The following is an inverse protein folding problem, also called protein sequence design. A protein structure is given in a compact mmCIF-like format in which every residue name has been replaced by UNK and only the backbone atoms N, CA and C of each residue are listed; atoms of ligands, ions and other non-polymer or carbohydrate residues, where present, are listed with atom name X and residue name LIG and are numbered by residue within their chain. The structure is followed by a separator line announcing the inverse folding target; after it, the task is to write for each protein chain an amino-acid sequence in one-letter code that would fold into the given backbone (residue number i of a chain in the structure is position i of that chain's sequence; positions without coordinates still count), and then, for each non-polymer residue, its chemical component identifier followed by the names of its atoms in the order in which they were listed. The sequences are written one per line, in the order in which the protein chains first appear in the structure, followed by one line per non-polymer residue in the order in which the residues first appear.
data_IF_075689087091
#
_entry.id   IF_075689087091
#
_cell.length_a   1.000
_cell.length_b   1.000
_cell.length_c   1.000
_cell.angle_alpha   90.00
_cell.angle_beta   90.00
_cell.angle_gamma   90.00
#
_symmetry.space_group_name_H-M   'P 1'
#
loop_
_entity.id
_entity.type
_entity.pdbx_description
1 polymer ?
#
# COMPACT_ATOMS: atom_id res chain seq x y z
N UNK A 1 26.86 -9.49 -50.34
CA UNK A 1 27.23 -11.09 -50.76
C UNK A 1 27.83 -11.38 -48.90
N UNK A 2 26.77 -12.20 -48.28
CA UNK A 2 26.86 -12.46 -46.92
C UNK A 2 28.12 -13.72 -46.74
N UNK A 3 29.21 -13.14 -47.30
CA UNK A 3 31.35 -13.83 -46.78
C UNK A 3 30.45 -14.01 -45.30
N UNK A 4 30.12 -14.37 -44.36
CA UNK A 4 30.36 -15.12 -43.29
C UNK A 4 31.57 -16.23 -43.49
N UNK A 5 32.68 -16.17 -43.65
CA UNK A 5 33.83 -17.23 -43.87
C UNK A 5 32.92 -18.57 -43.29
N UNK A 6 33.17 -19.58 -43.81
CA UNK A 6 32.76 -20.71 -43.41
C UNK A 6 33.49 -21.43 -42.47
N UNK A 7 34.55 -20.71 -42.18
CA UNK A 7 35.83 -20.92 -40.75
C UNK A 7 35.11 -20.26 -39.48
N UNK A 8 34.09 -19.50 -39.39
CA UNK A 8 33.75 -18.67 -38.37
C UNK A 8 32.10 -19.70 -37.74
N UNK A 9 31.65 -20.41 -38.96
CA UNK A 9 30.72 -21.08 -38.76
C UNK A 9 31.47 -22.22 -37.74
N UNK A 10 32.55 -22.97 -38.72
CA UNK A 10 33.12 -23.96 -37.84
C UNK A 10 33.73 -23.98 -36.70
N UNK A 11 34.21 -23.19 -36.70
CA UNK A 11 34.85 -22.49 -35.13
C UNK A 11 33.72 -22.10 -33.83
N UNK A 12 32.60 -21.65 -34.52
CA UNK A 12 30.95 -21.62 -33.79
C UNK A 12 30.54 -23.48 -33.46
N UNK A 13 30.69 -24.04 -34.31
CA UNK A 13 30.21 -25.20 -34.17
C UNK A 13 30.84 -26.34 -33.21
N UNK A 14 32.55 -25.83 -33.31
CA UNK A 14 33.36 -26.65 -32.36
C UNK A 14 33.12 -25.82 -31.00
N UNK A 15 33.19 -24.61 -31.07
CA UNK A 15 32.61 -24.09 -29.62
C UNK A 15 31.48 -24.59 -28.52
N UNK A 16 30.66 -24.98 -29.68
CA UNK A 16 29.15 -25.19 -29.33
C UNK A 16 29.35 -26.86 -28.58
N UNK A 17 30.03 -27.79 -30.01
CA UNK A 17 30.26 -28.75 -29.24
C UNK A 17 31.09 -29.42 -28.13
N UNK A 18 32.26 -28.34 -27.80
CA UNK A 18 32.66 -28.01 -26.67
C UNK A 18 31.86 -27.98 -25.59
N UNK A 19 31.12 -26.99 -25.93
CA UNK A 19 30.30 -26.37 -24.53
C UNK A 19 28.79 -27.29 -23.84
N UNK A 20 28.56 -27.78 -24.96
CA UNK A 20 27.94 -29.02 -24.89
C UNK A 20 28.82 -30.40 -24.31
N UNK A 21 29.93 -30.55 -23.93
CA UNK A 21 29.97 -31.65 -23.48
C UNK A 21 30.80 -31.73 -22.85
N UNK A 22 31.18 -30.54 -21.98
CA UNK A 22 30.50 -29.86 -20.27
C UNK A 22 28.92 -30.37 -20.13
N UNK A 23 28.62 -31.08 -18.72
CA UNK A 23 27.85 -31.42 -18.15
C UNK A 23 27.89 -30.17 -17.21
N UNK A 24 26.95 -29.61 -16.35
CA UNK A 24 26.97 -28.87 -15.90
C UNK A 24 26.43 -29.46 -14.62
N UNK A 25 27.80 -29.49 -13.67
CA UNK A 25 27.32 -29.84 -12.39
C UNK A 25 25.92 -29.40 -11.90
N UNK A 26 25.64 -28.28 -11.96
CA UNK A 26 24.35 -27.67 -11.85
C UNK A 26 23.82 -26.87 -12.39
N UNK A 27 22.64 -27.29 -12.99
CA UNK A 27 22.14 -26.40 -13.93
C UNK A 27 21.97 -24.79 -13.17
N UNK A 28 22.17 -23.90 -14.18
CA UNK A 28 21.71 -22.36 -13.39
C UNK A 28 20.55 -22.06 -13.45
N UNK A 29 19.52 -22.86 -13.80
CA UNK A 29 18.32 -22.46 -13.76
C UNK A 29 17.82 -22.76 -12.02
N UNK A 30 18.19 -23.12 -11.34
CA UNK A 30 17.25 -23.62 -10.40
C UNK A 30 18.21 -23.68 -8.50
N UNK A 31 18.37 -21.90 -8.90
CA UNK A 31 18.92 -21.67 -7.52
C UNK A 31 18.65 -19.87 -6.90
N UNK A 32 19.28 -19.47 -8.27
CA UNK A 32 19.35 -18.16 -8.47
C UNK A 32 18.06 -16.95 -8.75
N UNK A 33 17.11 -18.04 -9.29
CA UNK A 33 15.31 -17.11 -9.76
C UNK A 33 14.66 -17.30 -8.69
N UNK A 34 14.07 -17.56 -7.65
CA UNK A 34 13.62 -17.60 -6.60
C UNK A 34 13.54 -16.56 -5.77
N UNK A 35 15.00 -16.49 -5.29
CA UNK A 35 15.47 -15.21 -4.90
C UNK A 35 15.09 -13.80 -5.24
N UNK A 36 15.67 -13.62 -6.75
CA UNK A 36 15.39 -12.78 -7.51
C UNK A 36 13.88 -12.60 -7.65
N UNK A 37 12.70 -13.22 -7.63
CA UNK A 37 11.68 -13.35 -8.31
C UNK A 37 10.83 -13.02 -7.23
N UNK A 38 11.24 -13.31 -5.56
CA UNK A 38 9.88 -13.10 -4.45
C UNK A 38 10.72 -11.52 -4.21
N UNK A 39 11.78 -11.11 -4.31
CA UNK A 39 12.32 -9.46 -4.13
C UNK A 39 11.51 -8.51 -5.00
N UNK A 40 11.50 -9.02 -6.24
CA UNK A 40 10.81 -8.01 -7.10
C UNK A 40 9.38 -7.95 -7.24
N UNK A 41 9.00 -9.67 -6.72
CA UNK A 41 7.67 -9.47 -6.22
C UNK A 41 7.42 -8.29 -4.95
N UNK A 42 8.07 -8.40 -3.95
CA UNK A 42 7.63 -7.12 -2.89
C UNK A 42 8.08 -6.19 -3.66
N UNK A 43 9.25 -5.96 -4.47
CA UNK A 43 9.50 -4.21 -4.65
C UNK A 43 8.14 -4.01 -5.70
N UNK A 44 7.41 -5.05 -6.53
CA UNK A 44 5.91 -4.05 -7.14
C UNK A 44 5.09 -4.70 -6.07
N UNK A 45 4.81 -4.78 -5.04
CA UNK A 45 3.84 -5.04 -4.49
C UNK A 45 3.65 -3.59 -3.77
N UNK A 46 5.09 -3.44 -3.21
CA UNK A 46 4.93 -1.66 -2.17
C UNK A 46 5.13 -0.60 -3.63
N UNK A 47 5.31 -0.76 -4.57
CA UNK A 47 5.27 0.11 -5.81
C UNK A 47 3.53 0.02 -6.21
N UNK A 48 2.92 -0.68 -5.86
CA UNK A 48 1.43 -0.42 -5.89
C UNK A 48 0.57 0.08 -4.94
N UNK A 49 1.52 -0.81 -3.44
CA UNK A 49 0.57 -0.06 -2.58
C UNK A 49 0.71 1.60 -2.20
N UNK A 50 2.52 2.42 -2.56
CA UNK A 50 2.35 3.50 -2.79
C UNK A 50 1.42 3.89 -3.52
N UNK A 51 1.56 3.63 -4.57
CA UNK A 51 0.72 4.23 -5.57
C UNK A 51 -0.74 4.32 -5.45
N UNK A 52 -1.14 3.74 -4.99
CA UNK A 52 -2.70 3.69 -4.26
C UNK A 52 -2.51 4.44 -3.07
N UNK A 53 -1.44 4.91 -2.02
CA UNK A 53 -1.46 5.66 -1.25
C UNK A 53 -1.62 6.99 -1.23
N UNK A 54 -1.09 6.81 -2.29
CA UNK A 54 -0.83 8.85 -2.63
C UNK A 54 -1.74 8.76 -3.68
N UNK A 55 -2.94 8.32 -4.09
CA UNK A 55 -3.96 8.76 -5.10
C UNK A 55 -4.94 8.15 -4.91
N UNK A 56 -4.97 8.05 -3.13
CA UNK A 56 -6.33 7.51 -2.53
C UNK A 56 -8.01 8.31 -2.91
N UNK A 57 -7.51 9.82 -3.07
CA UNK A 57 -9.00 10.71 -3.79
C UNK A 57 -9.30 10.40 -5.18
N UNK A 58 -8.53 9.95 -5.98
CA UNK A 58 -8.93 9.54 -7.59
C UNK A 58 -9.44 8.36 -7.91
N UNK A 59 -10.99 8.52 -9.29
CA UNK A 59 -11.13 7.09 -9.46
C UNK A 59 -9.95 5.81 -9.58
N UNK A 60 -9.33 5.92 -8.97
CA UNK A 60 -8.65 4.37 -8.89
C UNK A 60 -9.36 2.84 -9.37
N UNK A 61 -8.86 2.51 -10.60
CA UNK A 61 -9.51 1.02 -11.16
C UNK A 61 -8.57 0.46 -11.11
N UNK A 62 -8.64 -1.03 -10.94
CA UNK A 62 -7.96 -2.11 -11.32
C UNK A 62 -6.93 -1.47 -12.52
N UNK A 63 -7.26 -1.36 -13.79
CA UNK A 63 -7.07 -0.61 -15.33
C UNK A 63 -5.82 0.03 -15.13
N UNK A 64 -6.32 1.41 -14.19
CA UNK A 64 -4.88 2.27 -13.89
C UNK A 64 -3.89 1.95 -13.07
N UNK A 65 -4.03 1.17 -11.78
CA UNK A 65 -2.72 0.77 -11.24
C UNK A 65 -2.19 -0.62 -12.18
N UNK A 66 -2.38 -1.37 -12.67
CA UNK A 66 -2.51 -2.18 -13.68
C UNK A 66 -1.23 -2.11 -14.60
N UNK A 67 -1.83 -0.81 -15.42
CA UNK A 67 -1.11 -0.07 -16.50
C UNK A 67 0.40 0.58 -15.86
N UNK A 68 -0.13 0.90 -14.23
CA UNK A 68 1.54 1.50 -13.59
C UNK A 68 2.42 1.01 -13.30
N UNK A 69 1.71 -0.13 -13.03
CA UNK A 69 2.83 -1.90 -12.84
C UNK A 69 3.13 -2.65 -14.13
N UNK A 70 2.95 -2.30 -15.71
CA UNK A 70 2.97 -2.43 -16.89
C UNK A 70 2.98 -4.16 -16.72
N UNK A 71 1.35 -4.20 -16.19
CA UNK A 71 0.39 -5.42 -15.96
C UNK A 71 -0.66 -5.75 -16.80
N UNK A 72 -0.98 -6.58 -17.24
CA UNK A 72 -2.92 -7.03 -17.80
C UNK A 72 -3.17 -6.80 -16.34
N UNK A 73 -4.81 -6.50 -16.62
CA UNK A 73 -5.65 -6.31 -15.47
C UNK A 73 -5.91 -8.07 -14.47
N UNK A 74 -5.93 -8.82 -15.33
CA UNK A 74 -6.33 -10.20 -14.71
C UNK A 74 -4.96 -10.92 -13.91
N UNK A 75 -3.64 -10.12 -14.88
CA UNK A 75 -3.01 -10.75 -14.09
C UNK A 75 -2.30 -9.66 -12.70
N UNK A 76 -2.87 -8.78 -12.70
CA UNK A 76 -2.93 -7.47 -11.69
C UNK A 76 -3.41 -8.05 -10.77
N UNK A 77 -4.75 -8.54 -10.94
CA UNK A 77 -6.37 -8.81 -9.66
C UNK A 77 -5.21 -10.49 -9.13
N UNK A 78 -4.90 -11.40 -9.90
CA UNK A 78 -4.80 -12.18 -9.15
C UNK A 78 -3.31 -11.94 -8.23
N UNK A 79 -2.05 -10.85 -8.68
CA UNK A 79 -1.38 -10.73 -8.38
C UNK A 79 -1.45 -9.97 -6.76
N UNK A 80 -1.89 -9.20 -6.95
CA UNK A 80 -2.66 -8.48 -5.65
C UNK A 80 -3.05 -9.49 -4.17
N UNK A 81 -4.15 -9.73 -4.85
CA UNK A 81 -4.86 -10.98 -4.04
C UNK A 81 -3.99 -11.98 -3.47
N UNK A 82 -3.21 -12.72 -4.24
CA UNK A 82 -2.05 -13.65 -4.18
C UNK A 82 -0.86 -13.31 -2.50
N UNK A 83 -0.81 -11.83 -3.44
CA UNK A 83 0.17 -11.14 -2.30
C UNK A 83 -0.04 -10.38 -0.82
N UNK A 84 -1.58 -10.01 -1.41
CA UNK A 84 -2.35 -8.98 0.02
C UNK A 84 -3.54 -10.03 1.04
N UNK A 85 -3.90 -10.99 0.31
CA UNK A 85 -4.62 -11.60 0.81
C UNK A 85 -6.03 -11.20 0.43
N UNK A 86 -6.27 -9.84 -0.47
CA UNK A 86 -7.50 -9.31 -0.44
C UNK A 86 -7.74 -8.58 -1.57
N UNK A 87 -8.82 -8.34 -1.99
CA UNK A 87 -9.23 -7.73 -3.04
C UNK A 87 -8.40 -6.10 -3.42
N UNK A 88 -7.83 -6.04 -4.95
CA UNK A 88 -7.76 -4.42 -5.03
C UNK A 88 -9.31 -3.51 -4.54
N UNK A 89 -10.06 -4.02 -4.80
CA UNK A 89 -11.22 -2.91 -4.54
C UNK A 89 -11.42 -2.87 -3.19
N UNK A 90 -11.45 -3.80 -2.13
CA UNK A 90 -11.56 -4.17 -0.71
C UNK A 90 -10.49 -3.36 0.23
N UNK A 91 -9.33 -3.91 -0.65
CA UNK A 91 -8.26 -2.77 0.32
C UNK A 91 -8.08 -1.44 -0.02
N UNK A 92 -8.55 -1.08 -1.63
CA UNK A 92 -8.99 0.54 -1.60
C UNK A 92 -9.66 1.25 -0.27
N UNK A 93 -10.95 0.52 -0.51
CA UNK A 93 -12.25 0.67 0.37
C UNK A 93 -11.58 0.96 1.76
N UNK A 94 -10.63 -0.34 2.34
CA UNK A 94 -10.52 -0.02 3.61
C UNK A 94 -9.58 1.19 3.72
N UNK A 95 -8.46 1.39 3.00
CA UNK A 95 -7.49 2.69 3.01
C UNK A 95 -7.85 4.06 3.09
N UNK A 96 -8.95 4.37 2.06
CA UNK A 96 -9.97 5.11 2.53
C UNK A 96 -11.05 5.67 3.67
N UNK A 97 -11.66 4.52 4.01
CA UNK A 97 -12.09 4.26 5.33
C UNK A 97 -10.49 4.67 6.25
N UNK A 98 -9.93 4.12 6.52
CA UNK A 98 -8.70 4.46 7.38
C UNK A 98 -8.32 6.04 7.43
N UNK A 99 -8.19 6.51 6.23
CA UNK A 99 -7.97 7.57 6.11
C UNK A 99 -8.99 8.86 6.43
N UNK A 100 -10.25 8.75 6.16
CA UNK A 100 -11.43 9.61 6.44
C UNK A 100 -11.42 9.59 8.19
N UNK A 101 -10.82 8.21 9.07
CA UNK A 101 -11.03 7.85 10.44
C UNK A 101 -10.15 9.02 10.93
N UNK A 102 -8.50 8.97 10.07
CA UNK A 102 -7.78 9.90 10.17
C UNK A 102 -8.56 11.77 10.60
N UNK A 103 -9.28 12.02 9.30
CA UNK A 103 -9.56 13.18 9.10
C UNK A 103 -10.77 13.44 10.12
N UNK A 104 -11.45 12.66 10.63
CA UNK A 104 -12.83 12.80 11.60
C UNK A 104 -12.26 13.31 13.05
N UNK A 105 -11.30 12.91 12.93
CA UNK A 105 -10.63 13.21 14.48
C UNK A 105 -9.69 14.64 14.26
N UNK A 106 -8.59 14.62 13.68
CA UNK A 106 -7.88 15.67 13.33
C UNK A 106 -8.53 16.87 12.44
N UNK A 107 -10.09 16.93 11.94
CA UNK A 107 -10.07 18.09 11.71
C UNK A 107 -11.45 18.10 11.48
N UNK A 108 -12.36 19.70 11.87
CA UNK A 108 -13.35 20.19 11.55
C UNK A 108 -14.54 19.24 10.54
N UNK A 109 -13.12 19.41 9.60
CA UNK A 109 -14.72 18.88 8.19
C UNK A 109 -15.82 18.35 8.54
N UNK A 110 -16.55 18.35 7.39
CA UNK A 110 -17.93 17.99 7.06
C UNK A 110 -17.78 16.35 6.52
N UNK A 111 -18.80 15.92 6.86
CA UNK A 111 -18.62 13.94 7.05
C UNK A 111 -18.70 13.96 5.39
N UNK A 112 -19.67 14.84 4.97
CA UNK A 112 -19.74 14.83 3.55
C UNK A 112 -18.24 15.28 2.79
N UNK A 113 -17.85 16.25 3.29
CA UNK A 113 -16.55 16.58 2.56
C UNK A 113 -15.22 15.87 3.03
N UNK A 114 -15.12 14.72 3.74
CA UNK A 114 -14.16 14.15 3.81
C UNK A 114 -14.55 12.98 3.32
N UNK A 115 -15.74 12.45 2.99
CA UNK A 115 -16.16 10.95 2.10
C UNK A 115 -15.89 11.58 0.69
N UNK A 116 -15.83 12.78 0.01
CA UNK A 116 -15.68 13.45 -1.25
C UNK A 116 -14.19 13.09 -1.08
N UNK A 117 -13.21 13.51 -0.30
CA UNK A 117 -11.96 14.01 -0.39
C UNK A 117 -10.81 12.89 -0.02
N UNK A 118 -11.56 11.50 0.12
CA UNK A 118 -11.03 10.50 0.05
C UNK A 118 -10.88 9.65 -0.48
N UNK A 119 -12.38 10.57 -1.90
CA UNK A 119 -12.31 9.84 -3.03
C UNK A 119 -13.61 8.71 -3.51
N UNK A 120 -14.85 8.97 -2.30
CA UNK A 120 -16.18 8.15 -2.79
C UNK A 120 -17.03 9.23 -3.57
N UNK A 121 -17.35 8.30 -4.37
CA UNK A 121 -18.56 9.04 -5.19
C UNK A 121 -19.26 9.46 -4.75
N UNK A 122 -20.22 9.01 -3.79
CA UNK A 122 -21.54 9.27 -2.75
C UNK A 122 -21.57 9.13 -0.84
N UNK A 123 -21.92 9.77 -0.62
CA UNK A 123 -22.19 9.92 1.05
C UNK A 123 -22.79 8.65 1.67
N UNK A 124 -23.78 7.90 0.97
CA UNK A 124 -24.33 6.96 1.18
C UNK A 124 -23.95 5.89 1.24
N UNK A 125 -22.72 5.85 0.02
CA UNK A 125 -21.82 4.56 -0.37
C UNK A 125 -20.83 4.61 0.83
N UNK A 126 -20.11 5.89 1.34
CA UNK A 126 -19.29 6.13 2.67
C UNK A 126 -19.60 5.88 3.75
N UNK A 127 -20.85 6.66 3.91
CA UNK A 127 -21.11 6.10 5.44
C UNK A 127 -21.40 4.45 5.45
N UNK A 128 -22.09 3.84 4.52
CA UNK A 128 -22.71 2.44 4.66
C UNK A 128 -21.19 1.48 4.41
N UNK A 129 -20.35 1.85 4.17
CA UNK A 129 -18.78 0.92 3.90
C UNK A 129 -18.44 1.34 5.47
N UNK A 130 -18.22 3.25 5.70
CA UNK A 130 -16.90 3.03 7.17
C UNK A 130 -18.11 2.09 8.35
N UNK A 131 -19.47 2.51 8.57
CA UNK A 131 -20.52 1.41 9.98
C UNK A 131 -20.16 0.08 9.22
N UNK A 132 -19.59 -0.06 7.87
CA UNK A 132 -19.69 -2.02 7.24
C UNK A 132 -18.19 -2.40 8.23
N UNK A 133 -16.87 -1.49 8.53
CA UNK A 133 -15.50 -1.40 8.54
C UNK A 133 -15.53 -1.48 10.02
N UNK A 134 -15.82 0.02 10.16
CA UNK A 134 -15.54 0.32 11.86
C UNK A 134 -16.68 -0.25 12.73
N UNK A 135 -17.67 -0.32 12.23
CA UNK A 135 -19.23 -0.97 13.17
C UNK A 135 -19.57 0.19 13.72
N UNK A 136 -19.29 1.40 13.62
CA UNK A 136 -20.05 2.68 13.69
C UNK A 136 -19.92 3.65 12.85
N UNK A 137 -20.96 4.95 12.61
CA UNK A 137 -21.13 5.80 11.92
C UNK A 137 -20.21 6.90 11.94
N UNK A 138 -19.34 7.76 10.87
CA UNK A 138 -18.63 8.61 11.00
C UNK A 138 -19.10 9.56 12.09
N UNK A 139 -19.99 9.88 12.06
CA UNK A 139 -20.50 10.94 13.29
C UNK A 139 -20.28 10.35 14.78
N UNK A 140 -21.13 9.35 15.10
CA UNK A 140 -20.46 8.47 15.99
C UNK A 140 -19.00 8.27 16.65
N UNK A 141 -18.36 8.28 15.30
CA UNK A 141 -17.11 7.81 15.78
C UNK A 141 -16.31 9.34 15.97
N UNK A 142 -16.80 10.27 15.31
CA UNK A 142 -16.04 11.74 15.56
C UNK A 142 -16.32 11.83 17.00
N UNK A 143 -17.61 11.98 17.42
CA UNK A 143 -18.24 12.10 18.57
C UNK A 143 -17.16 11.41 19.67
N UNK A 144 -17.31 10.13 19.70
CA UNK A 144 -16.50 9.32 20.37
C UNK A 144 -14.65 9.55 20.45
N UNK A 145 -14.23 9.89 19.84
CA UNK A 145 -13.24 10.15 19.84
C UNK A 145 -12.24 11.91 20.32
N UNK A 146 -13.67 12.61 20.01
CA UNK A 146 -13.92 14.63 20.46
C UNK A 146 -13.41 14.08 22.38
N UNK A 147 -14.08 13.43 22.76
CA UNK A 147 -14.59 13.29 24.19
C UNK A 147 -13.11 12.50 25.00
N UNK A 148 -12.58 11.34 24.09
CA UNK A 148 -10.89 11.43 24.53
C UNK A 148 -10.47 12.03 24.33
N UNK A 149 -9.84 12.99 22.97
CA UNK A 149 -9.23 14.50 23.09
C UNK A 149 -9.26 15.12 24.25
N UNK A 150 -11.05 15.60 24.55
CA UNK A 150 -10.99 16.70 25.81
C UNK A 150 -10.76 15.70 27.17
N UNK A 151 -10.96 14.34 27.67
CA UNK A 151 -10.50 13.82 28.86
C UNK A 151 -8.68 14.14 28.65
N UNK A 152 -7.51 14.09 27.80
CA UNK A 152 -6.13 14.10 27.55
C UNK A 152 -6.02 15.38 27.58
N UNK A 153 -6.19 16.26 27.36
CA UNK A 153 -6.27 17.91 27.03
C UNK A 153 -6.85 17.88 28.94
N UNK A 154 -7.82 17.70 29.38
CA UNK A 154 -8.28 17.91 31.03
C UNK A 154 -6.97 17.46 31.80
N UNK A 155 -6.08 16.05 31.45
CA UNK A 155 -5.22 15.41 32.50
C UNK A 155 -3.98 16.12 32.27
N UNK A 156 -3.66 16.72 31.14
CA UNK A 156 -2.87 17.52 30.93
C UNK A 156 -2.65 19.38 31.19
N UNK A 157 -4.09 19.39 31.55
CA UNK A 157 -3.89 20.70 32.60
C UNK A 157 -3.25 20.52 34.07
N UNK A 158 -4.62 19.21 34.42
CA UNK A 158 -4.86 19.31 35.88
C UNK A 158 -2.82 18.51 36.11
N UNK A 159 -2.01 17.94 35.57
CA UNK A 159 -0.51 17.37 35.09
C UNK A 159 0.14 19.61 35.49
N UNK A 160 -0.25 20.12 34.82
CA UNK A 160 0.45 21.47 34.38
C UNK A 160 0.56 22.12 35.99
N UNK A 161 -1.34 22.15 36.14
CA UNK A 161 -1.53 22.42 37.61
C UNK A 161 -0.60 22.25 38.63
N UNK A 162 -0.65 21.13 38.96
CA UNK A 162 0.06 20.00 39.95
C UNK A 162 1.66 20.89 40.03
N UNK A 163 2.44 20.82 39.04
CA UNK A 163 3.59 21.08 38.81
C UNK A 163 3.87 22.68 38.84
N UNK A 164 2.75 22.95 38.30
CA UNK A 164 3.44 24.80 38.88
C UNK A 164 3.08 24.78 40.58
N UNK A 165 1.95 24.08 40.90
CA UNK A 165 1.84 24.56 42.24
C UNK A 165 3.00 23.61 43.26
N UNK A 166 3.46 23.12 42.62
CA UNK A 166 4.81 22.43 43.45
C UNK A 166 5.73 23.57 43.30
N UNK A 167 5.88 23.83 42.52
CA UNK A 167 7.29 24.60 41.97
C UNK A 167 7.11 25.84 42.98
N UNK A 168 5.84 26.78 43.26
CA UNK A 168 5.49 27.79 43.88
C UNK A 168 5.26 27.66 45.70
N UNK A 169 5.86 26.05 45.75
CA UNK A 169 5.60 25.74 47.32
C UNK A 169 7.45 25.20 47.83
N UNK A 170 7.96 25.00 46.77
CA UNK A 170 9.54 24.69 46.58
C UNK A 170 10.17 26.34 46.69
N UNK A 171 9.55 27.53 46.21
CA UNK A 171 10.09 28.54 46.29
C UNK A 171 10.07 29.16 46.95
N UNK A 172 9.32 29.01 48.50
CA UNK A 172 8.58 29.71 49.33
C UNK A 172 9.40 29.28 50.50
#
# INVERSE_FOLDING_TARGET
ENTFEFKQVLNLLALLDELAAITPERYLINNCIEISNSKRAEDRVQMALKYIENNLAEPLTVTVVAEQLCMAESTFSRFFHANLGVTFRQYLIEQRVKQAARYLVSTDWSVAHIGAEVGFSSLSNFNAKFKSILRVTPREYRTNHLDMRQGIEQTASVQGQVQKQMLELVNS
#
